data_IF_918212892841
#
_entry.id   IF_918212892841
#
_cell.length_a   1.000
_cell.length_b   1.000
_cell.length_c   1.000
_cell.angle_alpha   90.00
_cell.angle_beta   90.00
_cell.angle_gamma   90.00
#
_symmetry.space_group_name_H-M   'P 1'
#
loop_
_entity.id
_entity.type
_entity.pdbx_description
1 polymer ?
#
# COMPACT_ATOMS: atom_id res chain seq x y z
N UNK A 1 -14.09 -11.69 30.79
CA UNK A 1 -13.17 -10.92 30.69
C UNK A 1 -13.02 -9.90 29.01
N UNK A 2 -13.30 -8.71 29.03
CA UNK A 2 -13.64 -8.47 27.89
C UNK A 2 -12.13 -7.10 27.59
N UNK A 3 -11.08 -7.61 26.66
CA UNK A 3 -10.01 -6.82 26.36
C UNK A 3 -10.14 -5.43 25.07
N UNK A 4 -10.70 -4.38 26.87
CA UNK A 4 -10.77 -3.35 25.95
C UNK A 4 -9.32 -2.61 25.85
N UNK A 5 -8.70 -2.66 24.61
CA UNK A 5 -7.43 -2.74 23.89
C UNK A 5 -7.46 -0.99 23.79
N UNK A 6 -6.95 -0.01 23.78
CA UNK A 6 -6.97 1.17 23.86
C UNK A 6 -6.11 1.81 22.79
N UNK A 7 -5.04 1.22 22.79
CA UNK A 7 -4.32 1.64 21.91
C UNK A 7 -4.31 1.33 20.18
N UNK A 8 -5.16 0.26 19.83
CA UNK A 8 -5.60 0.14 18.70
C UNK A 8 -6.23 1.46 17.94
N UNK A 9 -6.93 2.28 19.03
CA UNK A 9 -8.40 3.01 18.36
C UNK A 9 -7.74 4.65 18.25
N UNK A 10 -6.78 4.32 18.36
CA UNK A 10 -5.80 5.44 17.72
C UNK A 10 -5.47 5.52 16.44
N UNK A 11 -5.60 4.73 15.64
CA UNK A 11 -4.95 4.32 13.91
C UNK A 11 -5.88 4.33 13.69
N UNK A 12 -7.57 4.40 14.03
CA UNK A 12 -9.06 4.34 13.23
C UNK A 12 -9.42 6.04 13.24
N UNK A 13 -8.62 6.39 14.17
CA UNK A 13 -9.34 8.09 14.23
C UNK A 13 -9.30 8.91 13.01
N UNK A 14 -8.46 8.48 11.91
CA UNK A 14 -8.61 9.70 10.58
C UNK A 14 -9.18 9.56 9.43
N UNK A 15 -9.72 7.81 10.02
CA UNK A 15 -10.11 7.53 8.52
C UNK A 15 -12.18 7.88 8.64
N UNK A 16 -12.55 8.26 9.63
CA UNK A 16 -13.62 9.22 9.82
C UNK A 16 -14.28 9.62 10.83
N UNK A 17 -14.33 11.22 10.76
CA UNK A 17 -15.02 12.13 12.17
C UNK A 17 -16.18 12.63 11.22
N UNK A 18 -16.91 12.52 10.40
CA UNK A 18 -18.26 12.56 10.36
C UNK A 18 -19.04 11.37 9.08
N UNK A 19 -19.85 10.98 10.45
CA UNK A 19 -20.40 10.19 9.84
C UNK A 19 -21.48 9.30 10.94
N UNK A 20 -21.83 9.47 11.59
CA UNK A 20 -23.10 8.72 12.77
C UNK A 20 -24.42 8.53 11.90
N UNK A 21 -24.07 7.81 11.38
CA UNK A 21 -25.69 6.99 11.18
C UNK A 21 -25.38 5.77 10.32
N UNK A 22 -26.61 4.80 10.90
CA UNK A 22 -26.23 3.24 10.52
C UNK A 22 -26.18 2.85 9.36
N UNK A 23 -25.91 2.37 7.62
CA UNK A 23 -26.12 1.54 6.98
C UNK A 23 -25.30 0.80 6.48
N UNK A 24 -25.58 -0.51 5.83
CA UNK A 24 -24.91 -1.88 6.11
C UNK A 24 -23.68 -1.31 5.26
N UNK A 25 -23.16 -0.02 4.14
CA UNK A 25 -22.47 -0.03 3.68
C UNK A 25 -21.06 0.17 5.03
N UNK A 26 -21.12 0.61 5.84
CA UNK A 26 -20.08 0.65 7.02
C UNK A 26 -19.26 -0.45 7.37
N UNK A 27 -19.51 -1.51 7.06
CA UNK A 27 -19.23 -2.91 7.33
C UNK A 27 -18.51 -3.32 6.42
N UNK A 28 -18.24 -3.38 5.10
CA UNK A 28 -17.59 -3.27 4.17
C UNK A 28 -16.53 -2.34 3.85
N UNK A 29 -16.78 -1.25 4.17
CA UNK A 29 -15.26 -0.16 4.61
C UNK A 29 -14.72 -0.35 5.95
N UNK A 30 -15.35 -0.52 7.18
CA UNK A 30 -14.45 -1.25 8.23
C UNK A 30 -13.51 -2.48 7.67
N UNK A 31 -14.05 -3.16 6.93
CA UNK A 31 -13.19 -4.82 6.84
C UNK A 31 -12.33 -4.16 5.69
N UNK A 32 -12.22 -3.29 4.61
CA UNK A 32 -11.28 -2.77 4.23
C UNK A 32 -10.48 -2.06 4.74
N UNK A 33 -10.59 -1.17 5.04
CA UNK A 33 -9.86 -0.18 6.70
C UNK A 33 -8.96 -0.84 7.43
N UNK A 34 -9.39 -2.14 7.62
CA UNK A 34 -8.65 -3.06 9.38
C UNK A 34 -7.81 -3.67 7.71
N UNK A 35 -8.04 -4.36 6.86
CA UNK A 35 -7.14 -4.49 6.24
C UNK A 35 -5.82 -4.23 5.34
N UNK A 36 -6.63 -3.00 4.79
CA UNK A 36 -5.72 -1.67 4.59
C UNK A 36 -4.35 -1.29 5.98
N UNK A 37 -4.83 -1.05 7.25
CA UNK A 37 -3.93 -0.86 8.33
C UNK A 37 -3.30 -2.17 8.51
N UNK A 38 -3.68 -3.05 8.29
CA UNK A 38 -2.19 -4.38 8.78
C UNK A 38 -2.02 -5.23 7.42
N UNK A 39 -1.74 -3.85 6.34
CA UNK A 39 -0.83 -4.01 5.33
C UNK A 39 0.00 -2.72 5.04
N UNK A 40 -0.04 -1.30 5.71
CA UNK A 40 0.36 -0.73 6.14
C UNK A 40 1.39 -0.40 7.06
N UNK A 41 2.63 -0.34 6.90
CA UNK A 41 3.49 0.90 7.61
C UNK A 41 4.70 1.79 7.37
N UNK A 42 4.82 2.51 8.54
CA UNK A 42 4.90 3.55 8.69
C UNK A 42 6.24 3.34 8.57
N UNK A 43 7.22 4.16 8.09
CA UNK A 43 8.32 4.76 7.93
C UNK A 43 8.71 6.32 8.34
N UNK A 44 10.35 6.48 8.53
CA UNK A 44 10.56 7.40 8.30
C UNK A 44 11.30 8.53 7.20
N UNK A 45 11.00 9.96 6.57
CA UNK A 45 11.15 10.01 5.28
C UNK A 45 12.25 11.26 5.96
N UNK A 46 13.53 11.34 5.42
CA UNK A 46 14.23 12.53 5.17
C UNK A 46 14.27 12.34 3.30
N UNK A 47 14.28 13.46 3.46
CA UNK A 47 14.45 14.21 1.73
C UNK A 47 15.86 14.63 1.22
N UNK A 48 16.29 14.38 2.13
CA UNK A 48 18.13 14.69 1.58
C UNK A 48 18.48 13.29 1.32
N UNK A 49 17.95 11.93 2.33
CA UNK A 49 18.31 10.53 2.20
C UNK A 49 18.00 9.80 1.06
N UNK A 50 19.18 9.93 -0.17
CA UNK A 50 19.05 8.83 -1.18
C UNK A 50 18.12 7.91 -0.75
N UNK A 51 18.44 6.65 0.20
CA UNK A 51 17.57 5.54 1.04
C UNK A 51 16.76 5.51 1.71
N UNK A 52 15.83 5.05 1.47
CA UNK A 52 14.77 4.79 2.36
C UNK A 52 14.88 3.43 2.85
N UNK A 53 15.00 3.05 4.04
CA UNK A 53 15.43 2.09 4.58
C UNK A 53 13.87 1.14 5.21
N UNK A 54 13.45 -0.12 4.64
CA UNK A 54 12.66 -0.28 4.93
C UNK A 54 12.43 -0.74 6.20
N UNK A 55 11.06 -1.22 6.96
CA UNK A 55 10.60 -1.50 8.32
C UNK A 55 10.88 -2.83 8.25
N UNK A 56 11.87 -3.51 9.34
CA UNK A 56 11.90 -4.85 9.51
C UNK A 56 11.11 -5.95 9.57
N UNK A 57 10.06 -5.46 9.94
CA UNK A 57 8.45 -6.43 9.99
C UNK A 57 7.95 -6.26 8.68
N UNK A 58 7.63 -5.38 8.45
CA UNK A 58 7.75 -5.64 6.74
C UNK A 58 7.96 -5.95 5.43
N UNK A 59 9.32 -6.39 5.86
CA UNK A 59 10.46 -6.71 4.84
C UNK A 59 10.31 -8.40 5.37
N UNK A 60 9.91 -8.21 6.48
CA UNK A 60 9.80 -10.59 6.76
C UNK A 60 8.62 -10.34 6.09
N UNK A 61 7.51 -9.89 6.48
CA UNK A 61 6.14 -10.26 6.26
C UNK A 61 6.15 -10.23 4.09
N UNK A 62 6.40 -9.08 3.78
CA UNK A 62 6.19 -8.99 2.35
C UNK A 62 7.27 -8.82 1.09
N UNK A 63 8.85 -9.23 2.11
CA UNK A 63 9.61 -8.93 1.61
C UNK A 63 10.02 -10.31 0.23
N UNK A 64 9.40 -11.07 0.46
CA UNK A 64 9.46 -12.39 -0.64
C UNK A 64 8.61 -12.33 -1.74
N UNK A 65 7.89 -11.08 -1.59
CA UNK A 65 6.70 -10.73 -3.05
C UNK A 65 7.20 -9.46 -3.47
N UNK A 66 8.14 -8.79 -2.69
CA UNK A 66 8.86 -8.44 -3.88
C UNK A 66 10.12 -8.37 -4.73
N UNK A 67 10.19 -7.32 -6.19
CA UNK A 67 10.84 -7.68 -6.95
C UNK A 67 11.93 -6.40 -6.91
N UNK A 68 13.28 -6.65 -7.66
CA UNK A 68 14.27 -5.86 -7.78
C UNK A 68 13.13 -4.11 -8.31
N UNK A 69 12.45 -4.24 -8.83
CA UNK A 69 11.51 -3.09 -9.56
C UNK A 69 10.51 -2.92 -8.85
N UNK A 70 10.07 -2.14 -8.07
CA UNK A 70 8.60 -1.67 -7.38
C UNK A 70 7.92 -0.74 -7.37
N UNK A 71 6.86 -0.45 -8.23
CA UNK A 71 5.91 0.68 -8.43
C UNK A 71 5.35 1.33 -7.07
N UNK A 72 5.40 2.88 -6.56
CA UNK A 72 5.10 2.97 -5.38
C UNK A 72 4.18 4.26 -6.37
N UNK A 73 2.90 3.99 -5.74
CA UNK A 73 1.31 4.69 -6.32
C UNK A 73 0.91 5.76 -5.42
N UNK A 74 0.59 7.39 -5.48
CA UNK A 74 -0.01 7.92 -4.81
C UNK A 74 -1.46 8.08 -5.01
N UNK A 75 -2.50 8.77 -4.22
CA UNK A 75 -3.89 8.65 -4.16
C UNK A 75 -4.35 9.75 -5.40
N UNK A 76 -3.35 10.45 -5.92
CA UNK A 76 -3.92 10.71 -7.06
C UNK A 76 -3.25 10.19 -8.31
N UNK A 77 -2.55 8.73 -8.61
CA UNK A 77 -2.04 8.26 -9.31
C UNK A 77 -0.76 8.03 -9.77
N UNK A 78 0.05 9.27 -9.16
CA UNK A 78 1.64 9.28 -9.68
C UNK A 78 2.22 8.26 -9.10
N UNK A 79 3.17 7.48 -10.09
CA UNK A 79 3.77 6.16 -10.07
C UNK A 79 5.37 6.60 -10.39
N UNK A 80 5.90 6.02 -8.86
CA UNK A 80 7.45 6.47 -9.26
C UNK A 80 7.66 4.77 -8.95
N UNK A 81 8.47 4.22 -9.97
CA UNK A 81 9.29 3.17 -10.14
C UNK A 81 10.78 3.24 -9.16
N UNK A 82 10.85 2.43 -8.08
CA UNK A 82 11.98 2.27 -7.26
C UNK A 82 12.53 0.55 -7.08
N UNK A 83 13.88 1.08 -7.46
CA UNK A 83 15.15 0.13 -6.95
C UNK A 83 14.80 -0.72 -5.75
N UNK A 84 15.21 -1.82 -5.47
CA UNK A 84 14.78 -2.21 -3.90
C UNK A 84 16.16 -3.13 -3.90
N UNK A 85 17.31 -2.41 -2.81
CA UNK A 85 18.49 -3.16 -2.79
C UNK A 85 18.69 -3.69 -1.54
N UNK A 86 19.84 -4.64 -1.22
CA UNK A 86 19.98 -4.88 0.25
C UNK A 86 21.14 -4.65 0.69
N UNK A 87 21.26 -3.18 1.19
CA UNK A 87 21.93 -2.16 1.92
C UNK A 87 22.42 -2.39 3.31
N UNK A 88 23.75 -3.07 3.81
CA UNK A 88 24.29 -3.78 5.11
C UNK A 88 23.08 -4.55 5.96
N UNK A 89 22.52 -5.39 4.83
CA UNK A 89 21.63 -6.40 5.77
C UNK A 89 20.11 -5.60 5.71
N UNK A 90 20.00 -4.68 5.63
CA UNK A 90 18.93 -3.77 5.38
C UNK A 90 18.00 -3.82 4.38
N UNK A 91 16.77 -3.99 4.01
CA UNK A 91 16.51 -3.87 2.68
C UNK A 91 15.50 -2.38 2.46
N UNK A 92 16.12 -1.74 1.26
CA UNK A 92 15.66 -0.74 1.23
C UNK A 92 15.42 -0.31 -0.06
N UNK A 93 14.87 0.75 -0.28
CA UNK A 93 14.90 1.90 -1.81
C UNK A 93 15.37 2.61 -1.95
N UNK A 94 16.01 2.34 -3.37
CA UNK A 94 17.85 3.72 -3.90
C UNK A 94 17.04 4.23 -4.91
N UNK A 95 17.39 3.69 -6.34
CA UNK A 95 17.49 4.36 -7.14
C UNK A 95 15.89 4.49 -7.54
N UNK A 96 15.32 5.80 -7.91
CA UNK A 96 13.50 6.24 -7.72
C UNK A 96 13.65 6.71 -7.19
N UNK A 97 13.82 6.51 -5.74
CA UNK A 97 13.64 7.57 -4.41
C UNK A 97 13.13 8.37 -4.14
N UNK A 98 14.40 9.16 -4.51
CA UNK A 98 14.81 10.24 -4.58
C UNK A 98 13.59 11.31 -5.53
N UNK A 99 13.11 10.92 -6.17
CA UNK A 99 12.12 11.59 -6.86
C UNK A 99 11.20 12.11 -6.64
N UNK A 100 10.55 10.95 -5.28
CA UNK A 100 9.66 11.60 -4.28
C UNK A 100 9.83 12.60 -3.75
N UNK A 101 11.09 12.96 -3.48
CA UNK A 101 11.51 13.91 -2.22
C UNK A 101 11.56 14.95 -3.23
N UNK A 102 12.04 15.39 -4.77
CA UNK A 102 11.87 16.06 -6.04
C UNK A 102 10.74 16.56 -6.34
N UNK A 103 9.88 15.90 -6.47
CA UNK A 103 8.23 16.23 -6.78
C UNK A 103 7.43 16.87 -5.41
N UNK A 104 7.84 16.60 -4.17
CA UNK A 104 6.98 16.92 -3.14
C UNK A 104 7.15 17.61 -1.59
N UNK A 105 8.75 18.18 -1.88
CA UNK A 105 9.35 18.32 -0.80
C UNK A 105 10.57 19.87 -1.35
N UNK A 106 9.66 20.92 -0.72
CA UNK A 106 9.99 22.31 -1.04
C UNK A 106 11.33 22.28 -0.35
N UNK A 107 12.23 23.90 -0.45
CA UNK A 107 13.33 23.79 -0.29
C UNK A 107 13.56 24.14 1.69
N UNK A 108 12.40 23.83 1.97
CA UNK A 108 12.31 24.43 3.13
C UNK A 108 11.71 22.79 4.00
N UNK A 109 11.24 21.86 3.50
CA UNK A 109 11.13 20.71 3.83
C UNK A 109 12.64 19.90 4.57
N UNK A 110 12.20 19.18 5.28
CA UNK A 110 13.37 18.23 5.90
C UNK A 110 13.04 16.90 5.98
N UNK A 111 12.16 16.39 5.84
CA UNK A 111 11.57 15.16 6.11
C UNK A 111 10.27 15.20 6.68
N UNK A 112 9.52 13.87 7.16
CA UNK A 112 8.48 13.65 7.52
C UNK A 112 8.07 12.20 7.34
N UNK A 113 7.24 11.77 7.35
CA UNK A 113 6.58 10.04 7.70
C UNK A 113 6.03 9.80 6.00
N UNK A 114 6.25 8.85 5.95
CA UNK A 114 5.68 7.81 4.74
C UNK A 114 5.56 6.75 5.02
N UNK A 115 3.45 6.80 4.83
CA UNK A 115 2.70 5.06 4.95
C UNK A 115 2.76 4.38 4.17
N UNK A 116 3.49 3.66 3.71
CA UNK A 116 3.41 2.06 2.83
C UNK A 116 2.64 1.18 3.09
N UNK A 117 1.50 1.03 2.14
CA UNK A 117 0.45 0.20 1.72
C UNK A 117 1.06 -1.04 0.98
N UNK A 118 1.19 -2.59 1.37
CA UNK A 118 1.47 -3.61 0.27
C UNK A 118 -0.20 -3.70 -0.44
N UNK A 119 -0.27 -3.62 -1.91
CA UNK A 119 -1.40 -3.92 -2.58
C UNK A 119 -1.27 -5.42 -2.77
N UNK A 120 -0.20 -5.35 -3.69
CA UNK A 120 0.12 -7.04 -4.09
C UNK A 120 1.68 -6.80 -4.62
N UNK A 121 2.36 -8.22 -5.36
CA UNK A 121 3.70 -8.01 -5.69
C UNK A 121 4.01 -6.95 -6.92
N UNK A 122 4.77 -6.01 -6.33
CA UNK A 122 5.70 -5.07 -6.65
C UNK A 122 4.63 -3.84 -6.78
N UNK A 123 3.66 -3.88 -6.17
CA UNK A 123 2.84 -2.91 -6.14
C UNK A 123 2.30 -2.09 -4.97
N UNK A 124 2.66 -1.12 -4.32
CA UNK A 124 2.35 -0.15 -3.07
C UNK A 124 1.85 1.01 -3.66
N UNK A 125 0.97 1.16 -2.03
CA UNK A 125 0.45 2.69 -2.44
C UNK A 125 1.50 3.86 -0.81
N UNK A 126 1.69 4.80 -1.14
CA UNK A 126 2.31 5.15 -0.41
C UNK A 126 1.57 6.47 -0.01
N UNK A 127 1.71 7.28 1.07
CA UNK A 127 1.03 8.42 1.77
C UNK A 127 2.28 9.58 2.41
N UNK A 128 2.27 10.46 1.43
CA UNK A 128 3.38 11.60 2.34
C UNK A 128 2.84 12.57 3.63
N UNK A 129 3.39 12.47 4.86
CA UNK A 129 3.06 13.38 5.46
C UNK A 129 4.04 14.23 6.20
N UNK A 130 4.02 15.45 6.31
CA UNK A 130 5.25 15.92 6.65
C UNK A 130 5.83 16.02 8.45
N UNK A 131 6.37 16.40 9.13
CA UNK A 131 6.33 16.16 10.68
C UNK A 131 5.53 16.51 11.56
N UNK A 132 4.57 17.69 10.81
CA UNK A 132 3.18 17.68 11.75
C UNK A 132 2.00 16.66 11.31
N UNK A 133 2.24 15.75 10.97
CA UNK A 133 1.46 14.64 10.04
C UNK A 133 0.54 15.47 9.16
N UNK A 134 0.66 16.29 8.67
CA UNK A 134 0.19 17.24 7.60
C UNK A 134 0.56 17.15 5.99
N UNK A 135 -0.65 16.44 4.92
CA UNK A 135 -0.25 15.67 4.05
C UNK A 135 0.32 16.86 2.86
N UNK A 136 1.46 16.13 2.36
CA UNK A 136 2.40 17.37 1.65
C UNK A 136 2.18 16.71 0.02
N UNK A 137 1.69 15.61 -0.15
CA UNK A 137 0.83 15.21 -1.76
C UNK A 137 0.05 16.13 -2.44
N UNK A 138 -1.05 16.54 -1.21
CA UNK A 138 -1.99 17.47 -1.71
C UNK A 138 -1.27 18.83 -1.99
N UNK A 139 -0.12 19.30 -1.76
CA UNK A 139 0.43 20.30 -2.22
C UNK A 139 1.06 20.53 -3.97
N UNK A 140 1.29 19.36 -4.61
CA UNK A 140 2.02 19.77 -5.55
C UNK A 140 1.52 17.92 -6.48
N UNK A 141 1.22 18.66 -7.95
CA UNK A 141 1.23 17.65 -8.89
C UNK A 141 0.02 17.06 -8.90
N UNK A 142 -1.02 17.96 -9.97
CA UNK A 142 -2.50 17.62 -10.13
C UNK A 142 -2.81 16.37 -11.29
N UNK A 143 -1.52 16.57 -12.07
CA UNK A 143 -1.57 15.56 -13.20
C UNK A 143 -0.58 14.34 -12.64
N UNK A 144 -1.32 12.49 -13.31
CA UNK A 144 -0.61 11.46 -12.66
C UNK A 144 0.68 11.47 -13.68
N UNK A 145 1.84 11.93 -12.94
CA UNK A 145 3.26 11.20 -13.78
C UNK A 145 3.64 9.78 -13.63
N UNK A 146 4.67 9.54 -14.32
CA UNK A 146 4.99 8.29 -14.15
C UNK A 146 6.53 8.40 -14.34
N UNK A 147 7.45 7.79 -13.66
CA UNK A 147 8.44 7.87 -13.18
C UNK A 147 9.08 6.35 -13.66
N UNK A 148 9.52 6.30 -14.92
CA UNK A 148 10.00 4.69 -14.59
C UNK A 148 11.50 4.58 -15.12
N UNK A 149 12.40 3.61 -14.64
CA UNK A 149 13.87 3.43 -14.34
C UNK A 149 14.29 2.77 -15.34
N UNK A 150 15.05 2.91 -16.30
CA UNK A 150 15.95 2.61 -17.55
C UNK A 150 16.78 0.96 -17.29
N UNK A 151 15.93 -0.09 -17.87
CA UNK A 151 16.73 -1.41 -17.71
C UNK A 151 18.17 -1.68 -17.83
N UNK A 152 18.62 -1.05 -18.38
CA UNK A 152 19.81 -1.10 -19.32
C UNK A 152 20.89 -0.07 -17.70
N UNK A 153 20.12 0.37 -17.08
CA UNK A 153 21.16 0.65 -15.75
C UNK A 153 21.26 -0.13 -14.87
N UNK A 154 20.05 -0.72 -14.35
CA UNK A 154 20.12 -1.51 -13.45
C UNK A 154 19.79 -2.86 -13.48
N UNK A 155 19.73 -3.70 -14.52
CA UNK A 155 20.08 -5.18 -15.04
C UNK A 155 18.54 -5.27 -15.03
N UNK A 156 18.14 -6.97 -14.96
CA UNK A 156 17.02 -7.00 -15.03
C UNK A 156 16.19 -7.53 -13.91
N UNK A 157 15.09 -7.66 -13.91
CA UNK A 157 13.96 -7.84 -13.60
C UNK A 157 13.78 -9.22 -12.24
N UNK A 158 14.18 -8.93 -11.10
CA UNK A 158 13.81 -10.65 -10.45
C UNK A 158 13.69 -10.29 -8.87
N UNK A 159 13.34 -11.46 -8.20
CA UNK A 159 13.23 -11.56 -6.88
C UNK A 159 14.33 -10.99 -6.66
N UNK A 160 14.77 -10.66 -4.83
CA UNK A 160 16.01 -10.23 -4.17
C UNK A 160 15.59 -11.75 -3.63
N UNK A 161 17.31 -12.37 -3.31
CA UNK A 161 17.13 -13.71 -3.07
C UNK A 161 16.16 -14.41 -1.66
N UNK A 162 15.99 -15.30 -1.39
CA UNK A 162 14.99 -15.73 -0.42
C UNK A 162 14.45 -15.27 0.85
N UNK A 163 13.50 -14.21 1.17
CA UNK A 163 13.73 -14.02 2.22
C UNK A 163 12.44 -14.81 2.85
N UNK A 164 12.60 -15.21 3.45
CA UNK A 164 12.06 -16.27 4.91
C UNK A 164 10.43 -15.75 5.03
N UNK A 165 9.85 -16.91 4.44
CA UNK A 165 8.40 -16.60 4.20
C UNK A 165 7.75 -16.71 5.60
N UNK A 166 7.07 -15.87 5.84
CA UNK A 166 6.40 -15.88 7.39
C UNK A 166 5.08 -16.24 6.77
N UNK A 167 4.07 -17.05 7.56
CA UNK A 167 2.70 -17.64 7.50
C UNK A 167 2.06 -16.15 8.12
N UNK A 168 1.67 -15.57 7.29
CA UNK A 168 1.09 -14.25 8.04
C UNK A 168 -0.26 -14.66 8.72
N UNK A 169 -0.93 -14.33 9.98
CA UNK A 169 -1.95 -14.56 10.32
C UNK A 169 -3.62 -14.31 9.24
N UNK A 170 -3.56 -13.13 8.28
CA UNK A 170 -4.19 -12.87 7.29
C UNK A 170 -3.59 -13.06 5.57
N UNK A 171 -2.56 -13.28 5.49
CA UNK A 171 -2.56 -13.91 4.15
C UNK A 171 -3.16 -14.60 3.70
N UNK A 172 -4.16 -14.44 2.92
CA UNK A 172 -5.04 -15.62 1.68
C UNK A 172 -4.38 -15.51 1.10
N UNK A 173 -3.49 -17.19 1.11
CA UNK A 173 -3.58 -17.63 -0.66
C UNK A 173 -4.00 -17.77 -1.58
N UNK A 174 -3.62 -17.05 -2.48
CA UNK A 174 -4.08 -16.68 -3.49
C UNK A 174 -5.09 -17.81 -3.95
N UNK A 175 -5.18 -19.35 -4.01
CA UNK A 175 -5.29 -20.62 -3.80
C UNK A 175 -6.27 -20.66 -3.07
N UNK A 176 -6.32 -19.85 -1.95
CA UNK A 176 -7.66 -20.36 -0.68
C UNK A 176 -8.31 -19.27 -1.12
N UNK A 177 -8.93 -18.67 -2.07
CA UNK A 177 -10.42 -17.76 -2.16
C UNK A 177 -11.63 -18.10 -2.43
N UNK A 178 -12.27 -18.78 -1.94
CA UNK A 178 -13.75 -18.74 -2.64
C UNK A 178 -14.48 -18.19 -3.03
N UNK A 179 -14.51 -18.12 -4.19
CA UNK A 179 -15.42 -16.90 -5.28
C UNK A 179 -16.71 -17.18 -5.05
N UNK A 180 -17.10 -15.82 -4.35
CA UNK A 180 -18.30 -15.44 -3.62
C UNK A 180 -19.10 -15.24 -4.86
N UNK A 181 -19.88 -15.23 -6.11
CA UNK A 181 -20.70 -14.54 -6.89
C UNK A 181 -22.03 -14.64 -6.40
N UNK A 182 -21.99 -12.91 -6.05
CA UNK A 182 -23.76 -12.65 -5.94
C UNK A 182 -24.06 -12.35 -6.97
N UNK A 183 -25.18 -13.01 -7.41
CA UNK A 183 -26.19 -12.18 -8.88
C UNK A 183 -27.17 -11.79 -8.18
N UNK A 184 -27.95 -10.60 -8.55
CA UNK A 184 -28.86 -10.87 -8.67
C UNK A 184 -29.80 -11.20 -9.65
N UNK A 185 -31.18 -12.05 -8.92
CA UNK A 185 -32.17 -12.23 -9.57
C UNK A 185 -32.73 -11.51 -10.92
N UNK A 186 -32.82 -11.82 -11.78
CA UNK A 186 -34.65 -10.95 -12.51
C UNK A 186 -35.38 -11.68 -12.50
N UNK A 187 -36.93 -11.23 -12.88
CA UNK A 187 -37.69 -11.90 -12.57
C UNK A 187 -38.01 -13.07 -13.85
N UNK A 188 -37.24 -12.65 -14.71
CA UNK A 188 -37.03 -14.13 -16.02
C UNK A 188 -36.31 -14.83 -15.46
N UNK A 189 -34.80 -14.55 -14.59
CA UNK A 189 -34.43 -16.21 -14.08
C UNK A 189 -35.34 -16.95 -12.88
N UNK A 190 -35.71 -16.40 -12.32
CA UNK A 190 -37.23 -16.77 -11.56
C UNK A 190 -38.11 -17.62 -12.02
N UNK A 191 -38.48 -17.11 -13.20
CA UNK A 191 -39.66 -18.05 -13.71
C UNK A 191 -38.98 -18.87 -15.02
N UNK A 192 -37.69 -18.92 -15.22
CA UNK A 192 -37.61 -19.57 -16.38
C UNK A 192 -36.22 -21.44 -15.43
N UNK A 193 -36.10 -20.59 -14.45
CA UNK A 193 -35.17 -21.66 -13.55
C UNK A 193 -33.58 -21.68 -13.95
N UNK A 194 -33.52 -20.90 -15.21
CA UNK A 194 -32.12 -20.93 -15.89
C UNK A 194 -31.35 -19.57 -15.34
N UNK A 195 -30.32 -19.74 -14.87
CA UNK A 195 -29.14 -18.65 -15.16
C UNK A 195 -28.61 -18.19 -15.99
N UNK A 196 -28.68 -17.36 -16.89
CA UNK A 196 -27.62 -17.17 -17.89
C UNK A 196 -26.89 -16.15 -17.32
N UNK A 197 -25.49 -17.07 -17.41
CA UNK A 197 -24.23 -16.08 -17.40
C UNK A 197 -23.43 -15.57 -18.83
N UNK A 198 -23.28 -14.27 -18.70
CA UNK A 198 -22.87 -13.40 -19.79
C UNK A 198 -21.40 -13.63 -19.42
N UNK A 199 -20.63 -14.10 -20.42
CA UNK A 199 -18.68 -14.27 -20.44
C UNK A 199 -18.23 -13.18 -20.63
#
# INVERSE_FOLDING_TARGET
MAFNNPFLMHHAVFLNTDAAKPNNKEHDNFIDDFFTAMRTYRMEFDAENVLANLPSLFTQEFGSQMHKYNILVNHYGNRFEVVLEKHNGVLCFTHGWSQISNCYVDNHGKGGWVSLTYIRPRLFVFILKDRCYENLIGRHIHNPAYFNLARELFGPDKYLEKVTRIALPYCHDESNFAHIFIVTLTPSDVASGFLLRFS
#
